data_IF_478860535405
#
_entry.id   IF_478860535405
#
_cell.length_a   1.000
_cell.length_b   1.000
_cell.length_c   1.000
_cell.angle_alpha   90.00
_cell.angle_beta   90.00
_cell.angle_gamma   90.00
#
_symmetry.space_group_name_H-M   'P 1'
#
loop_
_entity.id
_entity.type
_entity.pdbx_description
1 polymer ?
#
# COMPACT_ATOMS: atom_id res chain seq x y z
N UNK A 1 -16.93 6.22 -16.10
CA UNK A 1 -17.45 4.99 -15.34
C UNK A 1 -16.38 4.48 -16.48
N UNK A 2 -16.15 4.58 -17.22
CA UNK A 2 -15.23 4.10 -18.85
C UNK A 2 -13.91 4.20 -18.32
N UNK A 3 -13.23 5.45 -17.73
CA UNK A 3 -12.09 5.86 -17.03
C UNK A 3 -11.58 5.23 -16.10
N UNK A 4 -12.80 4.66 -15.34
CA UNK A 4 -12.72 3.75 -13.86
C UNK A 4 -12.19 2.48 -13.98
N UNK A 5 -12.80 2.19 -15.38
CA UNK A 5 -12.71 0.52 -15.42
C UNK A 5 -11.42 0.28 -16.29
N UNK A 6 -10.98 1.41 -16.66
CA UNK A 6 -9.31 1.07 -17.59
C UNK A 6 -8.76 1.68 -16.70
N UNK A 7 -8.73 2.25 -15.68
CA UNK A 7 -7.68 2.54 -14.76
C UNK A 7 -7.65 1.44 -13.64
N UNK A 8 -8.58 0.53 -13.87
CA UNK A 8 -8.80 -0.45 -12.81
C UNK A 8 -8.26 -1.92 -12.94
N UNK A 9 -8.70 -1.96 -14.37
CA UNK A 9 -8.33 -3.12 -15.13
C UNK A 9 -6.66 -3.26 -15.55
N UNK A 10 -5.81 -1.74 -16.00
CA UNK A 10 -4.44 -1.46 -15.67
C UNK A 10 -3.99 -2.05 -14.27
N UNK A 11 -4.65 -1.72 -13.50
CA UNK A 11 -3.92 -1.33 -12.08
C UNK A 11 -4.02 -3.30 -11.85
N UNK A 12 -4.76 -4.20 -12.20
CA UNK A 12 -5.38 -5.76 -11.87
C UNK A 12 -3.99 -6.09 -12.70
N UNK A 13 -4.20 -6.11 -13.98
CA UNK A 13 -3.19 -6.44 -15.08
C UNK A 13 -1.63 -6.52 -14.54
N UNK A 14 -1.35 -5.33 -13.78
CA UNK A 14 0.13 -5.08 -13.24
C UNK A 14 0.21 -5.93 -12.43
N UNK A 15 -0.68 -6.57 -11.38
CA UNK A 15 -0.09 -7.16 -10.42
C UNK A 15 0.66 -8.81 -10.58
N UNK A 16 1.59 -9.08 -9.71
CA UNK A 16 2.39 -10.24 -10.22
C UNK A 16 1.41 -11.47 -9.92
N UNK A 17 2.00 -12.70 -10.63
CA UNK A 17 0.97 -13.82 -11.25
C UNK A 17 0.53 -14.43 -9.81
N UNK A 18 1.50 -14.48 -8.17
CA UNK A 18 0.86 -15.18 -7.43
C UNK A 18 -0.26 -14.31 -6.96
N UNK A 19 -0.58 -13.05 -6.86
CA UNK A 19 -1.59 -12.50 -6.56
C UNK A 19 -2.97 -12.51 -7.95
N UNK A 20 -2.66 -12.60 -8.91
CA UNK A 20 -3.65 -12.58 -10.00
C UNK A 20 -4.07 -14.19 -9.86
N UNK A 21 -3.68 -15.15 -10.04
CA UNK A 21 -4.14 -16.52 -9.12
C UNK A 21 -5.31 -16.47 -8.25
N UNK A 22 -5.19 -15.59 -7.26
CA UNK A 22 -5.64 -15.54 -5.96
C UNK A 22 -6.93 -14.41 -6.11
N UNK A 23 -6.92 -13.67 -7.69
CA UNK A 23 -7.80 -12.70 -7.24
C UNK A 23 -8.65 -12.94 -8.64
N UNK A 24 -8.51 -13.82 -9.47
CA UNK A 24 -8.85 -13.98 -10.81
C UNK A 24 -10.58 -14.08 -10.49
N UNK A 25 -11.22 -14.50 -9.41
CA UNK A 25 -12.62 -14.81 -9.75
C UNK A 25 -13.13 -13.29 -9.51
N UNK A 26 -12.30 -12.26 -8.99
CA UNK A 26 -12.93 -10.83 -8.61
C UNK A 26 -13.14 -9.91 -9.91
N UNK A 27 -14.43 -8.94 -9.35
CA UNK A 27 -14.39 -7.80 -10.30
C UNK A 27 -13.26 -6.96 -9.98
N UNK A 28 -12.93 -5.95 -10.69
CA UNK A 28 -12.62 -4.70 -10.16
C UNK A 28 -12.74 -3.89 -8.78
N UNK A 29 -14.09 -4.25 -8.57
CA UNK A 29 -14.60 -3.51 -7.19
C UNK A 29 -14.42 -4.15 -5.83
N UNK A 30 -14.46 -5.29 -6.45
CA UNK A 30 -14.04 -6.60 -5.26
C UNK A 30 -12.57 -6.75 -5.34
N UNK A 31 -11.66 -6.06 -5.91
CA UNK A 31 -10.44 -6.48 -6.20
C UNK A 31 -10.10 -4.61 -5.20
N UNK A 32 -10.53 -4.04 -5.33
CA UNK A 32 -9.90 -2.76 -4.49
C UNK A 32 -10.62 -3.13 -2.98
N UNK A 33 -11.99 -3.04 -2.88
CA UNK A 33 -12.29 -3.60 -1.38
C UNK A 33 -11.83 -4.66 -0.75
N UNK A 34 -11.10 -5.64 -1.56
CA UNK A 34 -10.32 -6.44 -0.78
C UNK A 34 -8.78 -5.90 -0.38
N UNK A 35 -7.99 -5.30 -1.61
CA UNK A 35 -6.64 -5.38 -0.97
C UNK A 35 -6.48 -3.49 -1.27
N UNK A 36 -7.61 -3.14 -1.51
CA UNK A 36 -6.94 -1.52 -1.47
C UNK A 36 -7.65 -0.54 -0.43
N UNK A 37 -8.92 -1.28 0.29
CA UNK A 37 -9.22 -0.73 1.68
C UNK A 37 -9.16 -0.53 2.62
N UNK A 38 -9.02 0.91 3.14
CA UNK A 38 -8.29 1.51 4.26
C UNK A 38 -9.33 2.00 5.70
N UNK A 39 -10.17 0.69 5.62
CA UNK A 39 -11.36 0.64 6.36
C UNK A 39 -10.57 0.44 7.76
N UNK A 40 -9.67 -0.19 8.28
CA UNK A 40 -8.93 -0.61 9.10
C UNK A 40 -8.56 0.41 9.90
N UNK A 41 -8.06 0.29 11.38
CA UNK A 41 -7.40 1.75 12.20
C UNK A 41 -6.72 2.58 11.71
N UNK A 42 -5.86 2.39 10.64
CA UNK A 42 -4.54 3.10 10.25
C UNK A 42 -5.06 3.82 9.35
N UNK A 43 -4.96 4.88 8.94
CA UNK A 43 -4.75 5.92 7.50
C UNK A 43 -3.94 6.35 7.40
N UNK A 44 -3.64 6.86 5.53
CA UNK A 44 -3.02 7.64 5.41
C UNK A 44 -3.46 9.02 5.32
N UNK A 45 -3.08 9.81 6.74
CA UNK A 45 -3.92 10.96 6.42
C UNK A 45 -3.23 12.27 5.42
N UNK A 46 -1.83 12.74 5.31
CA UNK A 46 -1.09 13.50 4.84
C UNK A 46 -0.40 12.73 4.34
N UNK A 47 0.20 12.99 3.10
CA UNK A 47 1.86 12.43 2.03
C UNK A 47 2.14 13.99 1.20
N UNK A 48 3.60 13.95 1.28
CA UNK A 48 3.81 15.19 0.40
C UNK A 48 5.73 14.63 0.27
N UNK A 49 6.12 14.85 -1.11
CA UNK A 49 7.24 14.56 -1.58
C UNK A 49 7.83 15.50 -0.25
N UNK A 50 9.37 14.82 -0.15
CA UNK A 50 10.12 15.82 0.89
C UNK A 50 11.43 15.74 -0.08
N UNK A 51 12.49 16.77 -0.69
CA UNK A 51 13.71 16.97 -1.04
C UNK A 51 13.03 16.67 -3.09
N UNK A 52 14.07 16.56 -3.51
CA UNK A 52 14.32 16.36 -4.89
C UNK A 52 14.78 15.01 -5.35
N UNK A 53 14.87 14.21 -4.10
CA UNK A 53 14.74 12.48 -4.99
C UNK A 53 13.35 11.95 -4.44
N UNK A 54 13.29 10.85 -5.53
CA UNK A 54 11.46 10.43 -5.36
C UNK A 54 11.19 9.51 -4.20
N UNK A 55 12.50 9.18 -3.52
CA UNK A 55 12.29 7.88 -2.19
C UNK A 55 11.92 9.08 -0.97
N UNK A 56 12.24 10.18 -0.23
CA UNK A 56 11.87 11.08 0.21
C UNK A 56 10.77 11.82 0.30
N UNK A 57 9.54 11.28 1.30
CA UNK A 57 9.03 11.83 2.05
C UNK A 57 8.61 11.92 2.91
N UNK A 58 6.78 13.10 3.15
CA UNK A 58 7.10 13.04 4.84
C UNK A 58 5.39 12.18 4.59
N UNK A 59 5.01 11.58 5.85
CA UNK A 59 3.70 10.86 5.85
C UNK A 59 2.71 11.24 6.52
N UNK A 60 1.50 12.08 7.47
CA UNK A 60 1.08 11.46 8.38
C UNK A 60 0.14 10.26 8.36
N UNK A 61 0.49 9.25 9.06
CA UNK A 61 -0.42 8.22 9.94
C UNK A 61 -1.53 8.35 10.80
N UNK A 62 -2.53 8.47 10.56
CA UNK A 62 -3.36 8.72 11.40
C UNK A 62 -4.11 7.21 12.33
N UNK A 63 -3.98 7.10 13.62
CA UNK A 63 -4.30 5.92 14.60
C UNK A 63 -5.65 6.26 14.62
N UNK A 64 -5.74 5.29 15.46
CA UNK A 64 -7.45 5.80 16.34
C UNK A 64 -7.33 7.14 17.37
N UNK A 65 -6.20 6.96 18.66
CA UNK A 65 -6.32 8.23 19.21
C UNK A 65 -4.62 9.10 19.24
N UNK A 66 -4.20 8.70 17.97
CA UNK A 66 -2.96 9.48 18.31
C UNK A 66 -2.47 9.80 16.27
N UNK A 67 -1.66 10.20 15.87
CA UNK A 67 -1.16 10.72 14.74
C UNK A 67 0.55 10.75 14.85
N UNK A 68 0.77 10.12 13.84
CA UNK A 68 2.49 9.49 13.42
C UNK A 68 2.44 9.99 12.29
N UNK A 69 4.09 11.14 12.20
CA UNK A 69 4.23 11.77 10.94
C UNK A 69 5.78 10.58 11.06
N UNK A 70 5.52 10.41 9.89
CA UNK A 70 6.77 9.22 9.24
C UNK A 70 7.61 10.43 8.08
N UNK A 71 8.96 10.32 8.56
CA UNK A 71 9.72 11.28 7.24
C UNK A 71 11.09 10.40 6.81
N UNK A 72 10.77 9.96 5.68
CA UNK A 72 12.05 9.09 5.48
C UNK A 72 12.87 9.87 4.07
N UNK A 73 14.05 9.18 4.09
CA UNK A 73 14.73 9.61 2.82
C UNK A 73 15.80 8.52 2.62
N UNK A 74 15.29 7.97 2.63
CA UNK A 74 15.52 6.48 1.78
C UNK A 74 14.39 5.18 1.65
N UNK A 75 14.66 3.75 1.91
CA UNK A 75 13.47 3.12 1.44
C UNK A 75 11.94 3.51 2.51
N UNK A 76 10.98 3.47 1.20
CA UNK A 76 10.08 3.86 1.82
C UNK A 76 9.42 2.39 2.80
N UNK A 77 9.71 1.05 1.96
CA UNK A 77 9.47 -0.08 3.01
C UNK A 77 9.94 -0.10 3.97
N UNK A 78 11.30 0.33 4.30
CA UNK A 78 12.45 0.45 5.68
C UNK A 78 11.27 1.20 6.86
N UNK A 79 11.41 2.60 6.18
CA UNK A 79 10.80 3.55 7.35
C UNK A 79 9.12 3.43 7.38
N UNK A 80 8.56 2.51 6.54
CA UNK A 80 6.91 2.38 7.41
C UNK A 80 7.16 1.00 7.95
N UNK A 81 8.11 0.34 7.93
CA UNK A 81 8.46 -0.98 8.63
C UNK A 81 8.73 -0.50 9.98
N UNK A 82 9.48 0.48 10.01
CA UNK A 82 10.12 0.89 11.57
C UNK A 82 9.05 1.48 12.47
N UNK A 83 8.46 3.05 11.51
CA UNK A 83 7.50 3.38 12.32
C UNK A 83 6.06 2.12 12.48
N UNK A 84 5.71 1.39 11.81
CA UNK A 84 4.77 0.41 12.71
C UNK A 84 4.57 -0.24 13.28
N UNK A 85 6.64 -1.15 13.55
CA UNK A 85 6.50 -1.64 14.09
C UNK A 85 6.63 -1.21 15.86
N UNK A 86 7.09 0.12 15.56
CA UNK A 86 7.11 1.28 16.83
C UNK A 86 5.31 1.30 17.44
N UNK A 87 4.37 1.51 16.53
CA UNK A 87 3.39 1.26 16.73
C UNK A 87 2.64 0.38 17.24
N UNK A 88 3.31 -0.93 17.53
CA UNK A 88 2.71 -2.07 17.66
C UNK A 88 2.33 -3.04 16.98
N UNK A 89 2.65 -2.55 15.42
CA UNK A 89 2.10 -3.92 14.28
C UNK A 89 3.69 -4.02 13.24
N UNK A 90 4.32 -5.39 13.75
CA UNK A 90 5.29 -5.83 13.64
C UNK A 90 5.11 -6.60 11.89
N UNK A 91 5.06 -5.73 11.23
CA UNK A 91 4.72 -6.41 9.83
C UNK A 91 6.18 -6.48 8.94
N UNK A 92 6.01 -7.30 8.05
CA UNK A 92 7.18 -8.08 7.65
C UNK A 92 6.43 -7.96 6.02
N UNK A 93 7.42 -7.55 5.09
CA UNK A 93 6.60 -7.54 3.70
C UNK A 93 7.96 -8.81 3.23
N UNK A 94 6.93 -9.29 2.73
CA UNK A 94 7.33 -11.07 2.59
C UNK A 94 7.66 -10.99 0.26
N UNK A 95 7.08 -9.83 0.54
CA UNK A 95 7.20 -9.80 -1.69
C UNK A 95 6.40 -8.60 -2.06
N UNK A 96 7.11 -7.75 -2.98
CA UNK A 96 7.09 -6.64 -3.08
C UNK A 96 6.83 -5.90 -5.07
N UNK A 97 6.28 -5.38 -5.43
CA UNK A 97 5.79 -5.92 -6.36
C UNK A 97 5.79 -4.10 -6.97
N UNK A 98 6.44 -3.64 -8.19
CA UNK A 98 6.03 -2.17 -8.45
C UNK A 98 6.10 -2.29 -10.09
N UNK A 99 4.96 -1.41 -10.60
CA UNK A 99 5.28 -1.22 -11.78
C UNK A 99 4.58 0.08 -12.26
N UNK A 100 4.93 0.43 -13.14
CA UNK A 100 4.62 2.01 -13.33
C UNK A 100 3.54 1.53 -14.58
N UNK A 101 2.64 2.19 -14.74
CA UNK A 101 1.27 2.40 -15.77
C UNK A 101 0.92 3.93 -16.12
N UNK A 102 0.39 3.75 -17.03
CA UNK A 102 -0.29 4.78 -17.42
C UNK A 102 -1.26 5.27 -16.72
N UNK A 103 -2.02 4.75 -15.62
CA UNK A 103 -2.90 5.42 -15.03
C UNK A 103 -2.19 5.55 -13.75
N UNK A 104 -0.91 5.41 -13.36
CA UNK A 104 -0.03 4.97 -12.30
C UNK A 104 1.19 4.53 -11.95
N UNK A 105 1.58 4.38 -11.00
CA UNK A 105 2.59 3.56 -10.01
C UNK A 105 1.65 2.39 -9.24
N UNK A 106 1.55 0.95 -9.91
CA UNK A 106 1.01 -0.01 -9.05
C UNK A 106 1.72 -0.53 -8.03
N UNK A 107 1.23 -0.80 -6.93
CA UNK A 107 2.12 -1.82 -6.17
C UNK A 107 1.49 -1.89 -5.15
N UNK A 108 2.10 -3.71 -4.91
CA UNK A 108 1.39 -4.87 -4.52
C UNK A 108 2.75 -5.46 -3.60
N UNK A 109 2.19 -5.40 -1.98
CA UNK A 109 3.08 -5.64 -1.23
C UNK A 109 2.03 -7.15 -0.48
N UNK A 110 3.20 -8.18 -0.45
CA UNK A 110 2.46 -9.31 0.40
C UNK A 110 2.84 -9.37 1.89
N UNK A 111 2.39 -8.77 2.99
CA UNK A 111 2.42 -8.94 4.32
C UNK A 111 2.12 -9.97 5.18
N UNK A 112 3.10 -10.11 5.88
CA UNK A 112 3.08 -11.03 7.51
C UNK A 112 2.78 -10.28 8.42
N UNK A 113 2.00 -10.68 9.53
CA UNK A 113 1.49 -9.64 10.50
C UNK A 113 1.29 -10.76 11.79
N UNK A 114 1.68 -10.78 12.86
CA UNK A 114 1.05 -11.41 13.58
C UNK A 114 0.54 -12.92 13.36
N UNK A 115 1.57 -13.67 12.11
CA UNK A 115 1.16 -14.83 12.04
C UNK A 115 0.56 -15.31 10.17
N UNK A 116 0.25 -14.15 10.24
CA UNK A 116 -1.11 -13.88 8.81
C UNK A 116 -0.39 -13.12 7.70
N UNK A 117 -0.92 -13.67 6.57
CA UNK A 117 -0.58 -13.40 5.44
C UNK A 117 -1.43 -12.42 4.32
N UNK A 118 -1.38 -11.45 4.10
CA UNK A 118 -2.21 -11.23 3.15
C UNK A 118 -1.37 -10.28 2.12
N UNK A 119 -2.16 -9.32 0.65
CA UNK A 119 -1.72 -8.81 0.04
C UNK A 119 -2.69 -7.51 0.16
N UNK A 120 -1.96 -6.13 0.18
CA UNK A 120 -1.93 -5.02 -0.01
C UNK A 120 -1.75 -3.94 -1.22
N UNK A 121 -2.25 -3.40 -1.49
CA UNK A 121 -2.39 -2.85 -3.01
C UNK A 121 -2.70 -1.57 -2.98
N UNK A 122 -1.68 -0.39 -4.15
CA UNK A 122 -2.49 1.03 -4.17
C UNK A 122 -2.08 1.21 -5.87
N UNK A 123 -2.84 1.95 -5.83
CA UNK A 123 -2.15 2.84 -7.31
C UNK A 123 -2.68 4.37 -7.00
N UNK A 124 -0.93 5.04 -7.13
CA UNK A 124 -0.75 6.24 -7.22
C UNK A 124 0.44 6.87 -8.00
N UNK A 125 0.32 8.69 -8.01
CA UNK A 125 1.08 8.93 -9.00
C UNK A 125 3.02 8.74 -8.78
N UNK A 126 3.19 8.41 -7.45
CA UNK A 126 4.46 8.49 -6.88
C UNK A 126 4.66 7.56 -6.75
N UNK A 127 5.40 6.56 -6.87
CA UNK A 127 6.05 5.43 -6.05
C UNK A 127 5.88 5.32 -4.79
N UNK A 128 6.50 6.46 -4.11
CA UNK A 128 6.73 6.06 -2.49
C UNK A 128 5.11 6.15 -1.84
N UNK A 129 4.52 6.92 -2.68
CA UNK A 129 3.17 7.19 -1.77
C UNK A 129 2.15 5.71 -2.06
N UNK A 130 2.58 5.22 -3.35
CA UNK A 130 1.78 3.74 -3.56
C UNK A 130 2.04 3.12 -2.96
N UNK A 131 3.93 2.68 -2.45
CA UNK A 131 4.47 1.89 -1.48
C UNK A 131 3.52 2.01 0.01
N UNK A 132 3.96 3.23 -0.01
CA UNK A 132 2.74 3.51 2.19
C UNK A 132 1.66 3.17 1.81
N UNK A 133 0.96 3.25 0.76
CA UNK A 133 -0.83 3.28 0.60
C UNK A 133 -0.81 1.46 0.76
N UNK A 134 0.27 0.92 -0.08
CA UNK A 134 -0.05 -1.14 -0.25
C UNK A 134 0.35 -1.24 1.51
N UNK A 135 1.15 -0.90 1.60
CA UNK A 135 1.27 -1.26 3.51
C UNK A 135 0.95 -0.89 4.08
N UNK A 136 0.03 -0.30 4.42
CA UNK A 136 -1.07 0.45 5.13
C UNK A 136 -2.10 -0.65 5.14
N UNK A 137 -2.69 -0.56 3.43
CA UNK A 137 -3.85 -1.53 3.39
C UNK A 137 -3.56 -3.12 3.87
N UNK A 138 -2.44 -3.43 3.58
CA UNK A 138 -2.04 -4.59 4.24
C UNK A 138 -1.99 -5.22 5.73
N UNK A 139 -1.57 -4.43 6.09
CA UNK A 139 -1.52 -4.22 7.39
C UNK A 139 -3.04 -3.65 7.94
N UNK A 140 -3.62 -3.35 7.38
CA UNK A 140 -5.30 -3.16 8.50
C UNK A 140 -5.97 -4.43 7.97
N UNK A 141 -5.86 -5.42 6.98
CA UNK A 141 -6.24 -6.19 6.75
C UNK A 141 -6.00 -7.17 7.38
N UNK A 142 -4.50 -7.27 8.49
CA UNK A 142 -3.96 -8.47 9.09
C UNK A 142 -4.03 -8.69 10.51
N UNK A 143 -3.29 -7.42 11.00
CA UNK A 143 -3.52 -6.79 12.54
C UNK A 143 -3.83 -5.97 12.95
N UNK A 144 -4.38 -5.13 12.34
CA UNK A 144 -4.74 -3.60 12.23
C UNK A 144 -6.70 -3.90 13.14
#
# INVERSE_FOLDING_TARGET
>A
MTILTLDSNMFIAAAPKALRAECADLTPAQFHHRYCEHSGPIRVGDWSPAGNRSAEFTATLEFVDHLRTVIATGSPVAAMTSALYDEGYPVEILQFHQRRTAAGTATFVQCECNGRRGWGAALADDGAESTVRAMIAGVNKLGA
#
